data_IF_512800369046
#
_entry.id   IF_512800369046
#
_cell.length_a   1.000
_cell.length_b   1.000
_cell.length_c   1.000
_cell.angle_alpha   90.00
_cell.angle_beta   90.00
_cell.angle_gamma   90.00
#
_symmetry.space_group_name_H-M   'P 1'
#
loop_
_entity.id
_entity.type
_entity.pdbx_description
1 polymer ?
#
# COMPACT_ATOMS: atom_id res chain seq x y z
N UNK A 1 30.48 16.35 -29.84
CA UNK A 1 29.22 16.86 -29.13
C UNK A 1 29.23 15.84 -29.23
N UNK A 2 29.14 15.60 -27.20
CA UNK A 2 28.36 14.15 -26.31
C UNK A 2 27.35 14.75 -25.88
N UNK A 3 26.60 14.71 -26.34
CA UNK A 3 24.75 15.09 -25.63
C UNK A 3 24.67 13.79 -24.48
N UNK A 4 24.89 14.05 -23.41
CA UNK A 4 25.19 12.95 -22.35
C UNK A 4 23.31 13.51 -22.36
N UNK A 5 22.36 12.48 -22.68
CA UNK A 5 21.18 12.48 -21.79
C UNK A 5 21.26 12.40 -20.60
N UNK A 6 21.02 13.12 -19.15
CA UNK A 6 20.89 12.76 -18.21
C UNK A 6 19.73 11.42 -18.02
N UNK A 7 20.20 10.39 -18.51
CA UNK A 7 18.86 9.45 -17.48
C UNK A 7 18.22 9.75 -16.34
N UNK A 8 17.27 10.11 -16.20
CA UNK A 8 16.08 10.86 -14.86
C UNK A 8 16.44 9.21 -14.61
N UNK A 9 17.22 9.12 -13.46
CA UNK A 9 17.00 7.80 -12.88
C UNK A 9 15.89 7.82 -11.91
N UNK A 10 14.29 8.04 -12.09
CA UNK A 10 13.21 8.04 -11.47
C UNK A 10 13.49 7.01 -10.43
N UNK A 11 14.39 8.14 -9.38
CA UNK A 11 14.27 7.16 -7.40
C UNK A 11 12.59 6.45 -7.71
N UNK A 12 13.50 5.13 -7.31
CA UNK A 12 12.47 3.95 -7.04
C UNK A 12 12.06 3.69 -6.12
N UNK A 13 10.77 3.34 -5.20
CA UNK A 13 10.78 3.15 -3.60
C UNK A 13 11.22 2.07 -2.87
N UNK A 14 12.25 1.80 -1.88
CA UNK A 14 13.16 0.65 -1.64
C UNK A 14 12.79 0.65 0.11
N UNK A 15 12.58 -0.46 0.47
CA UNK A 15 12.31 -1.25 1.51
C UNK A 15 13.06 0.10 2.93
N UNK A 16 14.15 0.15 2.64
CA UNK A 16 15.31 1.34 3.38
C UNK A 16 14.32 2.78 3.68
N UNK A 17 13.89 3.38 3.16
CA UNK A 17 13.31 4.27 2.85
C UNK A 17 11.90 4.36 3.62
N UNK A 18 11.30 3.07 3.97
CA UNK A 18 9.98 2.97 4.84
C UNK A 18 10.26 2.86 6.37
N UNK A 19 11.59 3.04 6.52
CA UNK A 19 12.08 2.63 8.39
C UNK A 19 11.89 4.12 9.35
N UNK A 20 12.18 5.30 8.22
CA UNK A 20 12.06 6.24 8.58
C UNK A 20 10.59 7.08 8.83
N UNK A 21 9.49 6.70 8.85
CA UNK A 21 8.27 6.98 8.81
C UNK A 21 8.22 6.28 10.07
N UNK A 22 7.54 6.83 11.30
CA UNK A 22 7.73 6.78 12.52
C UNK A 22 6.29 7.68 13.27
N UNK A 23 5.32 7.62 12.72
CA UNK A 23 4.15 8.31 13.19
C UNK A 23 3.93 9.39 11.54
N UNK A 24 2.88 9.93 11.50
CA UNK A 24 2.44 11.07 10.72
C UNK A 24 1.66 12.58 10.81
N UNK A 25 2.48 13.31 10.18
CA UNK A 25 2.04 14.78 10.48
C UNK A 25 1.07 15.13 9.32
N UNK A 26 0.77 14.89 8.36
CA UNK A 26 -0.20 14.50 7.40
C UNK A 26 -1.14 13.71 6.82
N UNK A 27 -2.72 14.06 6.99
CA UNK A 27 -3.44 13.03 6.71
C UNK A 27 -3.67 13.02 5.56
N UNK A 28 -3.56 12.32 3.91
CA UNK A 28 -3.86 12.20 2.66
C UNK A 28 -5.20 11.78 2.52
N UNK A 29 -6.14 12.48 1.80
CA UNK A 29 -7.63 11.74 1.23
C UNK A 29 -7.30 10.91 -0.45
N UNK A 30 -7.85 9.96 -0.68
CA UNK A 30 -7.66 9.29 -1.95
C UNK A 30 -8.88 9.95 -2.59
N UNK A 31 -8.80 10.78 -3.75
CA UNK A 31 -9.98 11.24 -4.28
C UNK A 31 -11.46 10.63 -4.58
N UNK A 32 -11.30 9.58 -5.69
CA UNK A 32 -12.55 8.44 -5.39
C UNK A 32 -13.17 7.54 -4.14
N UNK A 33 -12.08 7.59 -2.86
CA UNK A 33 -12.66 7.24 -1.54
C UNK A 33 -12.23 8.68 -0.48
N UNK A 34 -12.81 9.61 -0.49
CA UNK A 34 -12.71 10.35 0.41
C UNK A 34 -13.06 10.06 1.67
N UNK A 35 -13.73 9.15 2.15
CA UNK A 35 -13.81 8.87 3.78
C UNK A 35 -13.13 8.70 4.02
N UNK A 36 -11.63 7.96 3.58
CA UNK A 36 -10.22 7.29 4.12
C UNK A 36 -9.33 8.27 3.88
N UNK A 37 -8.63 8.27 5.37
CA UNK A 37 -7.40 8.61 4.99
C UNK A 37 -6.27 7.88 4.86
N UNK A 38 -5.08 8.42 4.52
CA UNK A 38 -3.58 7.70 4.60
C UNK A 38 -2.43 8.74 4.94
N UNK A 39 -1.76 7.91 5.71
CA UNK A 39 -0.30 8.83 6.23
C UNK A 39 0.92 9.03 5.48
N UNK A 40 1.80 10.00 5.88
CA UNK A 40 2.98 10.42 4.84
C UNK A 40 3.90 9.08 4.10
N UNK A 41 3.91 8.11 5.07
CA UNK A 41 4.67 6.64 4.41
C UNK A 41 3.77 6.03 3.72
N UNK A 42 2.36 5.66 3.41
CA UNK A 42 1.38 5.34 2.43
C UNK A 42 1.23 6.28 1.43
N UNK A 43 1.40 7.66 1.56
CA UNK A 43 1.59 8.40 0.27
C UNK A 43 3.29 8.63 -0.05
N UNK A 44 4.47 8.36 0.78
CA UNK A 44 5.24 7.82 -0.16
C UNK A 44 5.47 6.63 -0.93
N UNK A 45 4.60 5.61 -0.43
CA UNK A 45 4.65 4.49 -1.03
C UNK A 45 3.87 3.99 -2.45
N UNK A 46 2.51 5.15 -2.41
CA UNK A 46 1.62 5.39 -3.70
C UNK A 46 2.85 5.95 -4.75
N UNK A 47 3.41 7.15 -4.03
CA UNK A 47 4.37 7.88 -5.14
C UNK A 47 5.73 7.38 -5.88
N UNK A 48 6.30 7.09 -4.93
CA UNK A 48 7.51 6.59 -5.18
C UNK A 48 7.42 4.81 -6.04
N UNK A 49 6.72 4.09 -5.40
CA UNK A 49 6.02 3.11 -5.72
C UNK A 49 5.23 2.80 -7.19
N UNK A 50 4.65 4.04 -7.63
CA UNK A 50 3.52 4.00 -8.76
C UNK A 50 2.26 2.86 -7.94
N UNK A 51 2.01 3.14 -6.69
CA UNK A 51 1.01 2.35 -6.02
C UNK A 51 -0.41 2.67 -5.34
N UNK A 52 -0.96 3.96 -6.24
CA UNK A 52 -2.12 4.62 -5.94
C UNK A 52 -2.99 3.31 -6.47
N UNK A 53 -2.57 2.75 -7.58
CA UNK A 53 -3.65 1.52 -7.62
C UNK A 53 -3.65 0.44 -6.73
N UNK A 54 -2.91 0.18 -5.25
CA UNK A 54 -3.06 -0.36 -4.24
C UNK A 54 -3.69 0.10 -3.24
N UNK A 55 -3.88 1.18 -3.31
CA UNK A 55 -4.72 2.23 -2.40
C UNK A 55 -5.93 1.98 -2.86
N UNK A 56 -6.56 2.04 -4.42
CA UNK A 56 -7.81 1.84 -4.73
C UNK A 56 -8.41 0.51 -4.69
N UNK A 57 -7.43 -0.63 -4.97
CA UNK A 57 -7.70 -1.88 -4.31
C UNK A 57 -8.46 -1.65 -2.85
N UNK A 58 -7.68 -1.87 -2.18
CA UNK A 58 -7.40 -1.85 -0.55
C UNK A 58 -8.67 -0.94 -0.01
N UNK A 59 -8.91 0.39 -0.61
CA UNK A 59 -10.13 1.17 -0.16
C UNK A 59 -11.62 0.86 -1.09
N UNK A 60 -11.66 -0.09 -2.34
CA UNK A 60 -12.32 -0.32 -2.70
C UNK A 60 -12.89 -1.67 -2.25
N UNK A 61 -12.18 -2.45 -1.34
CA UNK A 61 -12.49 -3.71 -0.64
C UNK A 61 -12.73 -3.03 0.60
N UNK A 62 -12.38 -2.37 0.95
CA UNK A 62 -13.12 -1.86 2.77
C UNK A 62 -14.69 -1.56 2.60
N UNK A 63 -14.93 -0.68 1.32
CA UNK A 63 -15.89 -0.05 0.89
C UNK A 63 -17.04 -1.42 0.46
N UNK A 64 -16.77 -2.70 -0.29
CA UNK A 64 -17.29 -3.49 -0.87
C UNK A 64 -17.55 -4.69 -0.41
N UNK A 65 -16.77 -5.22 0.42
CA UNK A 65 -16.56 -6.47 0.89
C UNK A 65 -17.62 -6.49 2.66
N UNK A 66 -18.34 -6.68 2.31
CA UNK A 66 -19.06 -7.18 3.79
C UNK A 66 -18.32 -7.62 5.08
N UNK A 67 -18.47 -6.75 5.81
CA UNK A 67 -17.99 -6.89 7.42
C UNK A 67 -16.15 -6.48 7.57
N UNK A 68 -15.79 -6.45 6.63
CA UNK A 68 -14.10 -5.79 6.13
C UNK A 68 -14.14 -4.40 7.25
N UNK A 69 -14.89 -2.88 6.64
CA UNK A 69 -14.95 -1.90 7.51
C UNK A 69 -16.05 -1.80 9.03
N UNK A 70 -16.00 -3.03 9.44
CA UNK A 70 -16.44 -3.46 10.46
C UNK A 70 -15.27 -3.98 11.62
N UNK A 71 -14.58 -4.44 10.93
CA UNK A 71 -13.59 -5.20 11.48
C UNK A 71 -12.73 -3.21 12.45
N UNK A 72 -12.00 -4.20 13.80
CA UNK A 72 -11.37 -3.16 14.43
C UNK A 72 -10.15 -2.69 14.04
N UNK A 73 -9.39 -4.07 13.48
CA UNK A 73 -8.47 -3.54 12.79
C UNK A 73 -8.50 -5.06 11.07
N UNK A 74 -7.81 -4.15 10.28
CA UNK A 74 -7.36 -4.54 9.00
C UNK A 74 -6.25 -4.86 8.66
N UNK A 75 -5.31 -5.68 8.47
CA UNK A 75 -3.93 -5.86 7.94
C UNK A 75 -4.11 -6.44 6.26
N UNK A 76 -3.24 -5.64 5.78
CA UNK A 76 -3.60 -5.48 4.28
C UNK A 76 -1.81 -5.99 3.94
N UNK A 77 -1.37 -7.23 3.47
CA UNK A 77 -0.13 -7.52 3.02
C UNK A 77 -0.21 -7.88 1.24
N UNK A 78 1.01 -7.23 0.59
CA UNK A 78 0.71 -7.60 -0.69
C UNK A 78 2.04 -8.70 -0.58
N UNK A 79 2.14 -9.02 -1.80
CA UNK A 79 3.38 -10.24 -1.65
C UNK A 79 3.46 -10.57 -3.16
N UNK A 80 4.35 -10.45 -3.93
CA UNK A 80 5.20 -10.64 -5.37
C UNK A 80 4.95 -12.22 -5.10
N UNK A 81 4.76 -12.72 -6.58
CA UNK A 81 5.38 -14.09 -6.60
C UNK A 81 6.21 -14.05 -6.73
N UNK A 82 7.16 -15.52 -7.29
CA UNK A 82 8.55 -15.31 -7.28
C UNK A 82 9.26 -15.21 -8.61
N UNK A 83 8.48 -15.05 -9.80
CA UNK A 83 8.57 -14.65 -10.94
C UNK A 83 8.61 -12.51 -11.15
N UNK A 84 8.24 -12.59 -9.76
CA UNK A 84 8.35 -11.11 -9.66
C UNK A 84 7.14 -9.96 -10.75
N UNK A 85 6.57 -10.85 -11.30
CA UNK A 85 5.31 -9.90 -12.45
C UNK A 85 3.98 -10.10 -11.95
N UNK A 86 3.64 -10.93 -10.84
CA UNK A 86 2.69 -11.22 -10.46
C UNK A 86 2.39 -10.64 -8.78
N UNK A 87 1.68 -11.06 -7.96
CA UNK A 87 1.30 -10.71 -6.84
C UNK A 87 -0.05 -11.51 -6.02
N UNK A 88 -0.09 -11.35 -4.29
CA UNK A 88 -1.07 -11.70 -3.85
C UNK A 88 -0.98 -10.75 -2.41
N UNK A 89 -2.65 -10.42 -2.61
CA UNK A 89 -2.86 -9.28 -1.87
C UNK A 89 -3.72 -9.78 -0.70
N UNK A 90 -3.77 -9.95 0.44
CA UNK A 90 -4.34 -10.33 1.58
C UNK A 90 -4.94 -9.65 2.54
N UNK A 91 -5.86 -9.78 3.00
CA UNK A 91 -6.34 -8.97 4.32
C UNK A 91 -6.58 -9.91 5.54
N UNK A 92 -6.12 -9.53 6.65
CA UNK A 92 -6.48 -10.21 7.86
C UNK A 92 -7.07 -9.42 8.69
N UNK A 93 -7.84 -10.15 9.65
CA UNK A 93 -8.32 -8.91 11.20
C UNK A 93 -6.75 -9.11 12.15
N UNK A 94 -6.92 -9.06 13.06
CA UNK A 94 -5.98 -8.62 14.07
C UNK A 94 -5.42 -10.39 14.94
N UNK A 95 -6.31 -11.00 14.84
CA UNK A 95 -6.29 -12.80 15.09
C UNK A 95 -5.52 -13.41 13.68
N UNK A 96 -5.26 -12.96 12.66
CA UNK A 96 -4.91 -13.26 11.71
C UNK A 96 -5.74 -14.41 10.63
N UNK A 97 -7.31 -13.68 10.76
CA UNK A 97 -8.16 -14.67 10.30
C UNK A 97 -8.07 -14.10 8.82
N UNK A 98 -7.65 -14.71 7.77
CA UNK A 98 -8.31 -14.02 6.44
C UNK A 98 -9.90 -13.89 6.34
N UNK A 99 -9.88 -12.61 5.82
CA UNK A 99 -11.00 -11.98 5.59
C UNK A 99 -11.15 -11.89 3.95
N UNK A 100 -10.01 -12.07 2.91
CA UNK A 100 -10.36 -11.64 1.83
C UNK A 100 -9.27 -11.33 1.45
N UNK A 101 -8.88 -12.08 -0.06
CA UNK A 101 -7.42 -12.70 -0.55
C UNK A 101 -7.76 -12.49 -2.25
N UNK A 102 -6.91 -11.86 -2.89
CA UNK A 102 -6.87 -11.66 -4.54
C UNK A 102 -5.53 -11.77 -5.14
N UNK A 103 -5.84 -12.71 -6.11
CA UNK A 103 -4.09 -12.80 -6.90
C UNK A 103 -4.66 -11.86 -8.00
N UNK A 104 -3.38 -10.72 -7.76
CA UNK A 104 -2.80 -9.65 -9.12
C UNK A 104 -1.98 -10.80 -10.31
N UNK A 105 -2.64 -10.76 -11.44
CA UNK A 105 -1.90 -11.37 -12.62
C UNK A 105 -0.63 -10.52 -12.67
N UNK A 106 -0.56 -9.41 -12.96
CA UNK A 106 0.92 -8.49 -13.39
C UNK A 106 0.54 -7.18 -12.10
N UNK A 107 1.85 -6.84 -11.81
CA UNK A 107 2.32 -5.51 -11.19
C UNK A 107 3.57 -5.68 -11.52
N UNK A 108 3.96 -3.98 -11.33
CA UNK A 108 5.23 -3.57 -11.33
C UNK A 108 5.72 -3.04 -10.09
N UNK A 109 5.11 -3.26 -8.94
CA UNK A 109 5.30 -2.93 -8.08
C UNK A 109 6.77 -3.28 -7.46
N UNK A 110 7.56 -1.84 -6.87
CA UNK A 110 8.99 -2.47 -6.76
C UNK A 110 9.21 -2.99 -5.47
N UNK A 111 8.61 -3.25 -4.62
CA UNK A 111 9.20 -4.23 -3.22
C UNK A 111 8.84 -5.46 -3.39
N UNK A 112 8.98 -6.91 -2.95
CA UNK A 112 8.83 -7.95 -3.15
C UNK A 112 7.61 -8.08 -2.04
N UNK A 113 7.42 -7.41 -1.14
CA UNK A 113 6.17 -7.25 0.19
C UNK A 113 6.33 -6.02 0.42
N UNK A 114 4.61 -5.77 0.88
CA UNK A 114 4.67 -4.33 1.24
C UNK A 114 3.32 -4.58 2.62
N UNK A 115 3.44 -4.03 3.75
CA UNK A 115 2.18 -4.37 4.45
C UNK A 115 1.36 -2.96 5.05
N UNK A 116 0.32 -3.01 5.46
CA UNK A 116 -0.80 -1.79 5.88
C UNK A 116 -1.42 -2.21 6.84
N UNK A 117 -1.79 -1.30 7.78
CA UNK A 117 -3.12 -1.20 8.81
C UNK A 117 -3.44 -0.40 8.36
N UNK A 118 -5.50 -1.21 8.69
CA UNK A 118 -6.52 -0.21 8.21
C UNK A 118 -6.91 -0.18 9.99
N UNK A 119 -7.32 1.42 9.96
CA UNK A 119 -8.01 1.46 11.85
C UNK A 119 -8.49 3.14 11.34
N UNK A 120 -10.16 3.20 11.88
CA UNK A 120 -10.51 4.25 12.51
C UNK A 120 -10.55 4.89 10.82
N UNK A 121 -10.89 4.67 9.99
CA UNK A 121 -10.56 5.40 8.07
C UNK A 121 -9.39 5.79 7.98
N UNK A 122 -8.58 5.21 8.71
CA UNK A 122 -6.74 5.53 8.21
C UNK A 122 -6.84 4.49 7.83
N UNK A 123 -5.43 4.18 6.77
CA UNK A 123 -4.10 3.35 5.95
C UNK A 123 -3.20 3.68 6.83
N UNK A 124 -1.95 3.28 7.26
CA UNK A 124 -0.65 3.21 7.70
C UNK A 124 0.06 2.36 7.47
N UNK A 125 0.86 2.60 7.34
CA UNK A 125 2.26 1.64 7.21
C UNK A 125 2.55 1.26 8.84
N UNK A 126 2.98 -0.27 9.17
CA UNK A 126 3.35 -0.57 10.45
C UNK A 126 4.00 0.06 11.05
N UNK A 127 5.09 0.74 10.82
CA UNK A 127 5.91 1.54 11.85
C UNK A 127 5.27 2.77 12.19
N UNK A 128 3.75 3.49 11.33
CA UNK A 128 3.23 4.60 11.94
C UNK A 128 2.03 4.14 12.59
N UNK A 129 1.90 3.07 13.14
CA UNK A 129 0.67 2.47 13.65
C UNK A 129 0.87 1.60 15.07
#
# INVERSE_FOLDING_TARGET
>A
MNITAKEDIKETLRDQDLRYFTGSENWFRHSPFSKYLYTDGVQYVAEKGGAYWLLDKIFACISCVSGLAKEPLCCWKLTLNDEGQGARLVCTDANYTELYAENILFTDFPLKKIEFFFQNNVLFLPSEY
#
